data_IF_337538669283
#
_entry.id   IF_337538669283
#
_cell.length_a   1.000
_cell.length_b   1.000
_cell.length_c   1.000
_cell.angle_alpha   90.00
_cell.angle_beta   90.00
_cell.angle_gamma   90.00
#
_symmetry.space_group_name_H-M   'P 1'
#
loop_
_entity.id
_entity.type
_entity.pdbx_description
1 polymer ?
#
# COMPACT_ATOMS: atom_id res chain seq x y z
N UNK A 1 -17.20 -2.07 -10.55
CA UNK A 1 -15.86 -2.94 -10.04
C UNK A 1 -15.28 -2.33 -9.28
N UNK A 2 -14.21 -2.93 -8.24
CA UNK A 2 -13.58 -2.40 -7.43
C UNK A 2 -12.10 -2.82 -7.52
N UNK A 3 -10.97 -2.87 -7.72
CA UNK A 3 -9.90 -2.59 -7.68
C UNK A 3 -9.65 -4.25 -6.93
N UNK A 4 -8.42 -4.75 -7.89
CA UNK A 4 -8.72 -6.34 -6.67
C UNK A 4 -7.59 -5.96 -5.58
N UNK A 5 -8.06 -6.61 -4.35
CA UNK A 5 -7.41 -6.09 -3.19
C UNK A 5 -5.93 -6.71 -2.96
N UNK A 6 -5.17 -5.60 -2.73
CA UNK A 6 -3.74 -6.44 -2.22
C UNK A 6 -3.22 -7.65 -1.21
N UNK A 7 -2.52 -8.62 -1.81
CA UNK A 7 -1.84 -9.42 -1.09
C UNK A 7 -1.04 -9.38 0.18
N UNK A 8 -1.11 -8.06 0.78
CA UNK A 8 -0.55 -7.85 1.92
C UNK A 8 -0.66 -8.59 3.44
N UNK A 9 -1.99 -8.62 3.54
CA UNK A 9 -2.21 -9.67 4.43
C UNK A 9 -2.07 -10.79 4.66
N UNK A 10 -1.91 -11.48 3.28
CA UNK A 10 -1.16 -12.51 3.13
C UNK A 10 0.06 -13.07 3.10
N UNK A 11 0.45 -12.15 2.48
CA UNK A 11 2.52 -11.81 2.93
C UNK A 11 2.74 -11.70 4.33
N UNK A 12 1.86 -10.81 5.24
CA UNK A 12 2.24 -10.62 6.64
C UNK A 12 1.72 -11.65 7.69
N UNK A 13 0.66 -12.56 7.18
CA UNK A 13 0.76 -13.81 7.67
C UNK A 13 -0.23 -13.50 8.62
N UNK A 14 -0.44 -14.96 9.58
CA UNK A 14 -1.46 -15.07 10.46
C UNK A 14 -1.29 -14.38 11.74
N UNK A 15 -0.13 -13.25 11.70
CA UNK A 15 0.57 -12.53 13.06
C UNK A 15 -1.28 -11.37 13.04
N UNK A 16 -1.48 -11.32 13.73
CA UNK A 16 -2.42 -10.62 14.55
C UNK A 16 -1.74 -9.88 15.63
N UNK A 17 -0.81 -8.50 14.80
CA UNK A 17 -0.19 -8.11 15.90
C UNK A 17 -1.33 -7.19 16.45
N UNK A 18 -1.23 -6.34 17.35
CA UNK A 18 -2.09 -5.64 17.67
C UNK A 18 -1.82 -4.25 17.57
N UNK A 19 -2.33 -3.11 17.70
CA UNK A 19 -2.54 -2.17 17.48
C UNK A 19 -1.52 -1.21 18.33
N UNK A 20 -1.36 -1.75 19.34
CA UNK A 20 0.07 -1.26 20.72
C UNK A 20 1.14 -2.05 20.14
N UNK A 21 1.26 -2.96 19.59
CA UNK A 21 2.48 -3.75 19.45
C UNK A 21 3.24 -3.38 18.04
N UNK A 22 1.62 -2.65 16.93
CA UNK A 22 2.52 -2.17 16.03
C UNK A 22 3.01 -0.83 16.52
N UNK A 23 2.45 0.16 16.85
CA UNK A 23 2.76 1.23 17.63
C UNK A 23 4.54 1.28 18.04
N UNK A 24 3.82 0.15 18.44
CA UNK A 24 5.40 -0.25 19.87
C UNK A 24 6.39 -0.13 19.09
N UNK A 25 6.47 -1.15 17.93
CA UNK A 25 7.90 -1.79 16.93
C UNK A 25 7.44 -0.21 16.23
N UNK A 26 6.97 0.78 16.11
CA UNK A 26 6.93 1.56 14.88
C UNK A 26 7.90 2.81 15.72
N UNK A 27 7.51 2.92 17.10
CA UNK A 27 8.78 3.64 17.70
C UNK A 27 10.11 3.51 18.14
N UNK A 28 10.44 2.03 18.40
CA UNK A 28 11.53 1.35 18.30
C UNK A 28 12.17 1.22 17.36
N UNK A 29 11.57 1.55 16.00
CA UNK A 29 12.69 1.22 14.64
C UNK A 29 11.73 2.53 13.89
N UNK A 30 12.16 3.48 14.26
CA UNK A 30 11.23 4.32 13.25
C UNK A 30 11.81 4.52 11.81
N UNK A 31 13.36 3.99 11.74
CA UNK A 31 13.77 4.09 10.47
C UNK A 31 13.95 3.26 9.65
N UNK A 32 12.93 2.00 10.10
CA UNK A 32 12.13 1.02 8.90
C UNK A 32 11.20 1.28 8.82
N UNK A 33 10.60 0.85 7.45
CA UNK A 33 9.70 1.09 6.72
C UNK A 33 8.30 -0.40 7.19
N UNK A 34 8.86 -1.84 7.53
CA UNK A 34 8.19 -2.77 7.95
C UNK A 34 7.34 -2.57 9.39
N UNK A 35 7.39 -1.68 10.26
CA UNK A 35 6.66 -1.53 11.16
C UNK A 35 5.52 -0.71 10.82
N UNK A 36 5.45 0.29 10.21
CA UNK A 36 4.77 1.43 9.29
C UNK A 36 3.69 0.62 8.42
N UNK A 37 4.67 -0.55 7.54
CA UNK A 37 3.80 -1.10 6.69
C UNK A 37 2.69 -1.78 7.20
N UNK A 38 3.29 -2.55 8.51
CA UNK A 38 2.26 -3.72 9.08
C UNK A 38 0.97 -2.90 9.50
N UNK A 39 1.71 -1.68 10.40
CA UNK A 39 0.37 -0.76 10.69
C UNK A 39 -0.54 -0.63 9.69
N UNK A 40 -0.22 -0.02 8.49
CA UNK A 40 -1.26 0.16 7.64
C UNK A 40 -1.84 -0.90 7.21
N UNK A 41 -1.30 -2.50 6.87
CA UNK A 41 -1.98 -3.43 6.48
C UNK A 41 -3.04 -3.59 7.58
N UNK A 42 -2.75 -3.67 8.66
CA UNK A 42 -3.99 -3.48 10.09
C UNK A 42 -5.02 -2.30 9.79
N UNK A 43 -4.95 -1.12 9.42
CA UNK A 43 -6.03 -0.42 8.78
C UNK A 43 -6.60 -0.49 7.41
N UNK A 44 -5.71 -1.42 6.52
CA UNK A 44 -6.31 -2.10 5.68
C UNK A 44 -7.74 -2.61 5.93
N UNK A 45 -7.22 -3.53 6.69
CA UNK A 45 -7.97 -4.50 7.37
C UNK A 45 -9.53 -4.25 7.79
N UNK A 46 -9.24 -2.65 8.35
CA UNK A 46 -10.71 -2.09 9.42
C UNK A 46 -10.76 -1.07 8.29
N UNK A 47 -10.06 -1.25 7.48
CA UNK A 47 -11.24 -0.29 6.06
C UNK A 47 -11.03 1.19 6.55
N UNK A 48 -9.47 1.40 7.12
CA UNK A 48 -9.40 2.66 7.28
C UNK A 48 -8.59 3.17 6.36
N UNK A 49 -9.10 3.88 5.27
CA UNK A 49 -8.43 4.47 4.36
C UNK A 49 -7.48 5.75 4.98
N UNK A 50 -7.88 6.97 5.28
CA UNK A 50 -6.92 7.97 5.46
C UNK A 50 -5.75 6.87 6.60
N UNK A 51 -6.00 6.48 7.31
CA UNK A 51 -5.00 5.89 7.97
C UNK A 51 -4.00 5.07 7.57
N UNK A 52 -4.17 4.07 6.41
CA UNK A 52 -3.46 3.61 5.36
C UNK A 52 -2.78 4.50 4.91
N UNK A 53 -3.45 5.86 3.83
CA UNK A 53 -2.42 6.46 3.06
C UNK A 53 -1.53 7.60 4.28
N UNK A 54 -1.54 7.56 5.53
CA UNK A 54 -0.84 7.92 5.84
C UNK A 54 0.36 7.05 6.59
N UNK A 55 0.01 5.97 7.10
CA UNK A 55 1.16 5.46 7.88
C UNK A 55 1.74 4.83 6.74
N UNK A 56 1.54 4.49 4.64
CA UNK A 56 2.37 4.05 4.31
C UNK A 56 3.18 5.29 3.45
N UNK A 57 2.62 6.67 4.11
CA UNK A 57 3.20 7.97 3.25
C UNK A 57 4.51 7.54 4.46
N UNK A 58 3.86 7.64 5.75
CA UNK A 58 5.27 7.39 6.69
C UNK A 58 6.27 6.94 6.21
N UNK A 59 5.87 5.69 5.82
CA UNK A 59 7.18 4.28 5.28
C UNK A 59 8.09 4.78 3.93
N UNK A 60 6.99 5.36 2.97
CA UNK A 60 7.53 5.63 2.25
C UNK A 60 8.35 7.13 1.87
N UNK A 61 8.35 8.01 3.19
CA UNK A 61 9.32 8.69 3.50
C UNK A 61 10.76 8.35 3.99
N UNK A 62 11.08 6.59 4.27
CA UNK A 62 12.31 6.94 4.63
C UNK A 62 13.12 6.04 3.38
N UNK A 63 13.80 6.55 3.01
CA UNK A 63 14.09 6.27 1.05
C UNK A 63 15.83 5.72 1.85
N UNK A 64 16.18 5.46 2.63
CA UNK A 64 17.47 5.17 2.74
C UNK A 64 17.40 3.55 3.86
N UNK A 65 17.38 2.34 2.42
CA UNK A 65 17.66 1.34 2.94
C UNK A 65 18.49 0.51 3.96
N UNK A 66 18.69 0.39 5.41
CA UNK A 66 19.48 -0.04 6.15
C UNK A 66 20.05 -1.58 5.53
N UNK A 67 21.85 -1.18 5.38
CA UNK A 67 22.68 -2.39 5.13
C UNK A 67 22.68 -3.07 6.27
N UNK A 68 22.36 -3.46 7.54
CA UNK A 68 22.78 -4.16 8.54
C UNK A 68 21.47 -4.87 9.10
N UNK A 69 20.34 -4.17 8.40
CA UNK A 69 18.94 -5.63 8.69
C UNK A 69 18.71 -6.53 7.29
N UNK A 70 17.83 -6.81 8.03
CA UNK A 70 17.21 -7.62 6.84
C UNK A 70 15.65 -7.24 6.35
N UNK A 71 15.43 -6.56 5.30
CA UNK A 71 14.81 -5.55 5.11
C UNK A 71 13.66 -6.54 4.21
N UNK A 72 12.60 -6.33 4.60
CA UNK A 72 11.08 -7.26 4.15
C UNK A 72 11.56 -7.33 2.70
N UNK A 73 11.43 -7.54 1.36
CA UNK A 73 11.43 -6.74 0.27
C UNK A 73 9.66 -6.34 -0.48
N UNK A 74 8.73 -6.63 0.65
CA UNK A 74 7.29 -5.87 0.10
C UNK A 74 7.77 -4.52 0.71
N UNK A 75 8.61 -4.37 1.49
CA UNK A 75 8.34 -3.00 2.54
C UNK A 75 9.22 -1.96 0.55
N UNK A 76 10.02 -2.14 0.14
CA UNK A 76 10.96 -1.61 -0.89
C UNK A 76 10.19 -2.00 -2.23
N UNK A 77 8.83 -3.27 -2.66
CA UNK A 77 8.46 -3.17 -3.91
C UNK A 77 7.22 -2.18 -4.19
N UNK A 78 6.72 -3.50 -5.01
CA UNK A 78 5.29 -2.58 -5.52
C UNK A 78 4.13 -2.55 -4.30
N UNK A 79 4.22 -3.40 -2.70
CA UNK A 79 3.18 -3.56 -2.12
C UNK A 79 2.96 -1.89 -1.17
N UNK A 80 3.80 -1.29 -0.94
CA UNK A 80 3.30 0.33 -0.73
C UNK A 80 2.64 1.18 -1.54
N UNK A 81 2.64 1.00 -3.01
CA UNK A 81 1.97 1.87 -3.52
C UNK A 81 0.59 0.94 -3.69
N UNK A 82 0.57 -0.44 -4.12
CA UNK A 82 -0.57 -0.71 -4.40
C UNK A 82 -1.82 -0.81 -3.13
N UNK A 83 -1.28 -0.83 -1.79
CA UNK A 83 -1.87 -0.08 -0.63
C UNK A 83 -2.62 1.26 -0.44
N UNK A 84 -1.59 2.21 -1.55
CA UNK A 84 -2.10 3.61 -1.51
C UNK A 84 -3.27 3.42 -2.80
N UNK A 85 -3.12 2.84 -3.49
CA UNK A 85 -4.10 2.99 -4.73
C UNK A 85 -5.48 2.29 -4.35
N UNK A 86 -5.14 1.22 -3.96
CA UNK A 86 -6.46 1.03 -3.27
C UNK A 86 -7.40 1.28 -2.30
N UNK A 87 -6.76 2.55 -1.27
CA UNK A 87 -6.64 3.46 -0.26
C UNK A 87 -7.59 4.74 -0.93
N UNK A 88 -6.71 5.35 -1.93
CA UNK A 88 -6.79 6.44 -2.60
C UNK A 88 -8.72 6.35 -3.72
N UNK A 89 -8.58 4.73 -4.16
CA UNK A 89 -9.51 4.32 -4.66
C UNK A 89 -10.98 4.24 -3.55
N UNK A 90 -10.98 3.62 -2.62
CA UNK A 90 -12.23 3.99 -1.79
C UNK A 90 -12.42 5.34 -1.32
N UNK A 91 -11.80 6.45 -1.18
CA UNK A 91 -11.81 7.84 -0.88
C UNK A 91 -12.15 8.41 -2.51
N UNK A 92 -12.66 7.85 -3.65
CA UNK A 92 -13.15 8.13 -4.91
C UNK A 92 -11.82 9.58 -5.60
N UNK A 93 -10.54 8.88 -4.89
CA UNK A 93 -9.57 9.75 -5.56
C UNK A 93 -8.84 9.54 -6.60
N UNK A 94 -9.40 9.10 -7.81
CA UNK A 94 -9.50 8.41 -9.07
C UNK A 94 -7.96 8.44 -9.28
N UNK A 95 -7.50 9.39 -9.72
CA UNK A 95 -6.35 10.23 -10.29
C UNK A 95 -4.85 9.26 -9.08
N UNK A 96 -5.45 9.85 -8.31
CA UNK A 96 -4.52 9.60 -7.33
C UNK A 96 -4.15 7.49 -6.94
N UNK A 97 -5.11 7.49 -7.08
CA UNK A 97 -5.11 6.01 -7.12
C UNK A 97 -4.68 5.31 -8.21
N UNK A 98 -4.93 5.54 -9.59
CA UNK A 98 -4.35 5.70 -10.43
C UNK A 98 -2.95 5.65 -10.38
N UNK A 99 -2.15 6.80 -10.28
CA UNK A 99 -0.70 7.14 -10.09
C UNK A 99 0.14 6.15 -9.35
N UNK A 100 -0.49 5.53 -8.46
CA UNK A 100 0.28 4.65 -7.66
C UNK A 100 0.06 3.44 -7.90
N UNK A 101 -0.78 3.01 -8.61
CA UNK A 101 -1.21 1.71 -9.50
C UNK A 101 -0.43 1.80 -10.17
N UNK A 102 -0.14 2.62 -11.15
CA UNK A 102 1.26 2.86 -12.40
C UNK A 102 2.23 2.38 -11.45
N UNK A 103 2.75 3.27 -10.37
CA UNK A 103 4.35 2.92 -9.50
C UNK A 103 4.26 1.56 -9.10
N UNK A 104 3.29 1.26 -8.49
CA UNK A 104 3.06 -0.38 -8.43
C UNK A 104 3.46 -1.32 -9.13
N UNK A 105 2.99 -1.28 -10.93
CA UNK A 105 2.85 -2.04 -11.80
C UNK A 105 4.16 -2.08 -12.24
N UNK A 106 5.04 -0.61 -12.04
CA UNK A 106 6.39 -0.52 -12.89
C UNK A 106 7.24 -1.16 -11.99
N UNK A 107 6.98 -1.50 -10.82
CA UNK A 107 7.65 -2.35 -10.20
C UNK A 107 7.68 -3.27 -9.94
N UNK A 108 6.17 -4.03 -10.15
CA UNK A 108 5.99 -5.57 -10.57
C UNK A 108 5.16 -5.74 -12.22
N UNK A 109 6.04 -5.59 -12.84
CA UNK A 109 5.33 -5.37 -14.14
C UNK A 109 4.76 -6.38 -15.16
N UNK A 110 4.98 -7.77 -14.13
CA UNK A 110 4.40 -8.69 -14.77
C UNK A 110 2.89 -9.37 -14.01
N UNK A 111 2.79 -8.51 -12.54
CA UNK A 111 1.48 -9.06 -11.77
C UNK A 111 0.43 -8.67 -12.86
N UNK A 112 0.11 -9.25 -13.22
CA UNK A 112 -1.59 -9.34 -13.61
C UNK A 112 -2.77 -9.13 -12.61
N UNK A 113 -3.11 -8.50 -11.82
CA UNK A 113 -3.77 -8.04 -10.58
C UNK A 113 -3.32 -6.44 -10.88
N UNK A 114 -2.53 -6.26 -11.24
CA UNK A 114 -1.59 -4.79 -10.82
C UNK A 114 -1.86 -4.43 -12.40
N UNK A 115 -1.86 -4.90 -13.31
CA UNK A 115 -2.26 -4.68 -14.75
C UNK A 115 -3.57 -4.42 -14.87
N UNK A 116 -4.66 -5.84 -14.48
CA UNK A 116 -6.20 -5.33 -14.38
C UNK A 116 -6.87 -3.89 -13.28
N UNK A 117 -5.95 -3.61 -12.53
CA UNK A 117 -6.23 -2.36 -11.68
C UNK A 117 -5.85 -1.38 -12.39
N UNK A 118 -4.89 -1.12 -12.97
CA UNK A 118 -4.64 0.11 -13.71
C UNK A 118 -5.43 0.15 -15.12
N UNK A 119 -5.90 -0.50 -15.81
CA UNK A 119 -6.81 -0.68 -16.76
C UNK A 119 -8.37 -0.24 -16.25
N UNK A 120 -8.63 -0.83 -15.10
CA UNK A 120 -9.95 -0.40 -14.77
C UNK A 120 -10.00 1.28 -14.09
N UNK A 121 -8.74 1.29 -13.20
CA UNK A 121 -8.54 2.59 -12.90
C UNK A 121 -8.95 3.71 -14.05
N UNK A 122 -8.02 3.29 -15.35
CA UNK A 122 -7.94 4.62 -16.41
C UNK A 122 -9.44 4.35 -16.69
N UNK A 123 -10.04 3.23 -17.24
CA UNK A 123 -11.58 3.58 -17.40
C UNK A 123 -12.70 3.84 -16.68
N UNK A 124 -12.61 4.23 -15.12
CA UNK A 124 -12.79 4.84 -14.42
C UNK A 124 -12.67 6.43 -14.28
N UNK A 125 -11.60 6.70 -14.76
CA UNK A 125 -11.41 8.08 -14.90
C UNK A 125 -11.82 8.71 -16.38
N UNK A 126 -11.86 7.69 -16.89
CA UNK A 126 -12.72 8.28 -18.37
C UNK A 126 -14.35 8.22 -18.41
N UNK A 127 -14.51 7.35 -17.75
CA UNK A 127 -16.06 7.44 -17.41
C UNK A 127 -16.43 8.66 -16.58
N UNK A 128 -15.75 9.11 -15.69
CA UNK A 128 -15.65 10.07 -15.02
C UNK A 128 -15.76 11.52 -15.50
N UNK A 129 -15.07 11.42 -16.91
CA UNK A 129 -14.80 12.80 -17.47
C UNK A 129 -15.77 12.68 -18.55
N UNK A 130 -16.63 12.05 -18.72
CA UNK A 130 -17.69 12.27 -19.73
C UNK A 130 -18.80 12.82 -19.48
N UNK A 131 -18.95 12.93 -17.97
CA UNK A 131 -20.46 13.62 -16.93
C UNK A 131 -19.87 15.44 -17.29
#
# INVERSE_FOLDING_TARGET
PVPKAAHGSQRLGAHTASTRQLLRAAGEAPHLREPYLEFADLLYQQKDWCGVIFMVNRALAITERPRTYICEPFAWGSFPYDLLSIAYFHLSQWESALKNAEKALALAPDDARLQENCALLRAKIQKESRI
#
